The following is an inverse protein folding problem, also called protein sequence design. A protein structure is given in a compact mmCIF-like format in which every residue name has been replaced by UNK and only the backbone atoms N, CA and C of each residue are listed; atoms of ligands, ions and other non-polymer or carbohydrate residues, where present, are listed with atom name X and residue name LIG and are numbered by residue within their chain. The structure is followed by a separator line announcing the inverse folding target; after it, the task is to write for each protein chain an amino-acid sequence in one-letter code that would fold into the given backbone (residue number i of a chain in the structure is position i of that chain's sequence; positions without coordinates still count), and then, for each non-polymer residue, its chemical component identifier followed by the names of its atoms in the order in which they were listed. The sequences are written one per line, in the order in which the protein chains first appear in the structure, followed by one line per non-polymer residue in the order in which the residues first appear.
data_IF_920958993062
#
_entry.id   IF_920958993062
#
_cell.length_a   1.000
_cell.length_b   1.000
_cell.length_c   1.000
_cell.angle_alpha   90.00
_cell.angle_beta   90.00
_cell.angle_gamma   90.00
#
_symmetry.space_group_name_H-M   'P 1'
#
loop_
_entity.id
_entity.type
_entity.pdbx_description
1 polymer ?
#
# COMPACT_ATOMS: atom_id res chain seq x y z
N UNK A 1 2.49 51.24 -17.45
CA UNK A 1 2.13 51.92 -16.64
C UNK A 1 0.85 52.55 -17.25
N UNK A 2 0.05 52.80 -16.22
CA UNK A 2 -1.74 52.93 -16.19
C UNK A 2 -2.29 54.57 -16.41
N UNK A 3 -2.78 54.37 -16.66
CA UNK A 3 -4.14 56.05 -16.89
C UNK A 3 -3.86 56.72 -16.02
N UNK A 4 -4.07 55.59 -14.53
CA UNK A 4 -4.66 56.15 -13.19
C UNK A 4 -3.21 57.58 -13.26
N UNK A 5 -2.02 57.03 -13.64
CA UNK A 5 -1.10 58.25 -13.51
C UNK A 5 -1.46 59.48 -14.08
N UNK A 6 -1.84 59.48 -15.23
CA UNK A 6 -1.93 60.71 -16.29
C UNK A 6 -3.04 61.08 -15.63
N UNK A 7 -3.94 60.36 -14.91
CA UNK A 7 -5.17 60.91 -13.70
C UNK A 7 -4.68 61.73 -12.73
N UNK A 8 -3.87 60.95 -12.02
CA UNK A 8 -3.25 61.60 -11.04
C UNK A 8 -2.44 62.66 -11.18
N UNK A 9 -1.80 62.82 -12.35
CA UNK A 9 -0.44 63.84 -12.79
C UNK A 9 -1.70 65.09 -13.59
N UNK A 10 -2.67 64.91 -13.79
CA UNK A 10 -4.24 65.90 -14.14
C UNK A 10 -4.43 66.76 -12.68
N UNK A 11 -4.98 65.85 -12.24
CA UNK A 11 -5.53 66.52 -10.55
C UNK A 11 -4.51 67.33 -10.00
N UNK A 12 -3.19 67.10 -9.81
CA UNK A 12 -1.81 67.51 -9.46
C UNK A 12 -1.69 68.98 -9.80
N UNK A 13 -1.48 68.94 -11.69
CA UNK A 13 -1.75 70.19 -12.38
C UNK A 13 -2.87 70.97 -11.51
N UNK A 14 -4.52 70.62 -11.71
CA UNK A 14 -5.36 71.47 -11.64
C UNK A 14 -5.07 71.96 -10.36
N UNK A 15 -4.39 71.21 -9.07
CA UNK A 15 -4.36 71.84 -7.69
C UNK A 15 -3.06 72.98 -7.45
N UNK A 16 -1.88 72.41 -8.54
CA UNK A 16 -1.00 73.08 -7.97
C UNK A 16 -0.33 73.86 -9.33
N UNK A 17 -1.24 74.49 -10.12
CA UNK A 17 -0.22 74.41 -11.64
C UNK A 17 1.30 75.41 -11.78
N UNK A 18 2.06 74.61 -11.64
CA UNK A 18 3.46 75.49 -11.60
C UNK A 18 4.07 74.04 -13.09
N UNK A 19 5.31 75.16 -13.41
CA UNK A 19 5.64 75.00 -14.95
C UNK A 19 6.27 73.29 -15.10
N UNK A 20 6.71 72.60 -13.89
CA UNK A 20 7.01 71.28 -13.18
C UNK A 20 6.18 70.47 -14.07
N UNK A 21 5.29 70.85 -13.32
CA UNK A 21 4.12 69.76 -12.94
C UNK A 21 3.60 69.66 -14.53
N UNK A 22 3.71 70.47 -15.40
CA UNK A 22 2.86 70.84 -16.55
C UNK A 22 3.90 69.67 -17.20
N UNK A 23 5.15 69.93 -17.76
CA UNK A 23 5.97 69.46 -18.48
C UNK A 23 6.27 67.82 -17.92
N UNK A 24 5.81 67.25 -16.63
CA UNK A 24 5.60 65.91 -15.89
C UNK A 24 4.27 65.73 -17.15
N UNK A 25 3.23 66.02 -16.69
CA UNK A 25 2.35 65.52 -17.16
C UNK A 25 2.11 65.47 -19.17
N UNK A 26 2.61 66.16 -19.54
CA UNK A 26 2.91 65.93 -21.09
C UNK A 26 4.08 64.95 -21.24
N UNK A 27 5.25 64.85 -21.02
CA UNK A 27 5.54 63.98 -20.61
C UNK A 27 5.48 62.63 -21.03
N UNK A 28 4.52 62.18 -20.07
CA UNK A 28 4.25 61.64 -19.12
C UNK A 28 2.76 60.88 -20.16
N UNK A 29 2.12 61.97 -20.58
CA UNK A 29 0.83 61.56 -21.91
C UNK A 29 1.78 60.96 -23.24
N UNK A 30 2.78 61.79 -23.59
CA UNK A 30 3.83 61.25 -24.66
C UNK A 30 4.14 59.77 -24.83
N UNK A 31 4.56 59.48 -23.33
CA UNK A 31 5.00 58.30 -23.13
C UNK A 31 4.02 56.83 -23.35
N UNK A 32 2.87 57.70 -22.65
CA UNK A 32 1.45 56.66 -22.91
C UNK A 32 0.73 56.59 -24.90
N UNK A 33 0.70 57.63 -25.18
CA UNK A 33 0.79 57.44 -26.70
C UNK A 33 1.90 56.54 -27.55
N UNK A 34 3.39 56.72 -27.08
CA UNK A 34 4.08 56.37 -27.76
C UNK A 34 3.87 54.52 -27.22
N UNK A 35 3.39 54.15 -26.43
CA UNK A 35 3.04 52.83 -25.96
C UNK A 35 1.90 52.44 -26.70
N UNK A 36 1.06 53.82 -26.76
CA UNK A 36 -0.07 52.92 -27.71
C UNK A 36 0.14 52.61 -28.90
N UNK A 37 0.91 53.47 -29.54
CA UNK A 37 1.24 53.47 -31.01
C UNK A 37 2.09 51.80 -31.18
N UNK A 38 2.85 51.41 -30.02
CA UNK A 38 4.02 50.44 -30.37
C UNK A 38 3.00 49.17 -30.06
N UNK A 39 1.81 49.48 -29.42
CA UNK A 39 1.22 48.32 -28.98
C UNK A 39 0.17 48.19 -30.23
N UNK A 40 -0.27 49.62 -31.19
CA UNK A 40 -1.05 48.91 -32.27
C UNK A 40 -0.20 48.43 -33.68
N UNK A 41 0.91 49.11 -33.54
CA UNK A 41 1.91 48.34 -34.92
C UNK A 41 1.95 46.97 -34.41
N UNK A 42 2.47 46.56 -33.16
CA UNK A 42 2.67 45.24 -32.86
C UNK A 42 1.46 44.36 -33.39
N UNK A 43 0.27 44.83 -32.97
CA UNK A 43 -0.89 44.40 -33.32
C UNK A 43 -1.49 44.07 -34.42
N UNK A 44 -1.06 45.25 -35.84
CA UNK A 44 -0.80 45.46 -36.86
C UNK A 44 0.03 43.77 -37.55
N UNK A 45 1.42 43.97 -37.30
CA UNK A 45 2.25 42.87 -37.60
C UNK A 45 1.87 41.34 -37.15
N UNK A 46 1.13 41.17 -36.26
CA UNK A 46 0.73 40.04 -35.83
C UNK A 46 -0.45 40.16 -36.65
N UNK A 47 -1.46 40.75 -36.97
CA UNK A 47 -2.71 40.80 -38.43
C UNK A 47 -2.16 40.36 -39.59
N UNK A 48 -0.60 40.87 -39.89
CA UNK A 48 -0.20 40.76 -41.20
C UNK A 48 0.45 39.66 -41.34
N UNK A 49 1.05 39.13 -40.61
CA UNK A 49 1.68 37.38 -40.21
C UNK A 49 0.63 36.73 -40.17
N UNK A 50 -0.37 36.80 -39.13
CA UNK A 50 -1.59 35.81 -39.37
C UNK A 50 -2.23 35.84 -40.58
N UNK A 51 -2.13 37.01 -41.50
CA UNK A 51 -2.38 36.92 -43.35
C UNK A 51 -1.92 36.05 -44.08
N UNK A 52 -0.41 36.50 -43.95
CA UNK A 52 0.76 35.90 -44.41
C UNK A 52 0.71 33.92 -44.24
N UNK A 53 0.56 33.64 -43.16
CA UNK A 53 0.31 32.30 -42.63
C UNK A 53 -1.18 31.63 -43.12
N UNK A 54 -2.03 32.28 -42.92
CA UNK A 54 -3.04 31.95 -43.47
C UNK A 54 -3.57 31.74 -45.25
N UNK A 55 -3.02 32.63 -46.12
CA UNK A 55 -2.28 32.80 -47.07
C UNK A 55 -1.36 31.60 -47.62
N UNK A 56 -0.47 31.25 -46.99
CA UNK A 56 0.22 30.06 -46.98
C UNK A 56 0.02 28.80 -46.98
N UNK A 57 -0.81 28.92 -45.64
CA UNK A 57 -1.68 27.92 -45.49
C UNK A 57 -3.08 27.14 -46.68
N UNK A 58 -3.35 28.35 -46.87
CA UNK A 58 -4.24 28.31 -48.26
C UNK A 58 -3.78 27.70 -49.36
N UNK A 59 -2.05 28.41 -49.75
CA UNK A 59 -1.89 27.61 -50.87
C UNK A 59 -1.60 26.09 -50.55
N UNK A 60 -1.20 26.10 -49.36
CA UNK A 60 -0.65 24.53 -49.14
C UNK A 60 -1.89 23.75 -49.05
N UNK A 61 -3.30 24.32 -48.68
CA UNK A 61 -4.29 23.51 -48.54
C UNK A 61 -5.00 23.23 -50.33
N UNK A 62 -4.36 24.47 -51.09
CA UNK A 62 -4.82 24.47 -52.80
C UNK A 62 -4.10 23.27 -53.30
N UNK A 63 -2.78 23.20 -53.16
CA UNK A 63 -1.62 21.95 -53.58
C UNK A 63 -2.17 20.68 -53.02
N UNK A 64 -2.59 20.48 -51.70
CA UNK A 64 -2.67 19.22 -51.32
C UNK A 64 -4.09 18.67 -52.00
N UNK A 65 -5.19 19.93 -52.00
CA UNK A 65 -6.22 19.62 -52.95
C UNK A 65 -6.06 19.25 -54.30
N UNK A 66 -4.83 19.46 -55.17
CA UNK A 66 -4.66 19.33 -56.34
C UNK A 66 -3.54 18.16 -56.35
N UNK A 67 -2.56 17.73 -55.22
CA UNK A 67 -2.36 15.98 -55.26
C UNK A 67 -3.50 15.40 -54.80
N UNK A 68 -4.59 15.33 -54.07
CA UNK A 68 -5.41 14.46 -53.19
C UNK A 68 -6.17 14.16 -54.60
N UNK A 69 -6.56 15.36 -55.43
CA UNK A 69 -7.31 14.98 -56.62
C UNK A 69 -6.94 14.24 -57.89
N UNK A 70 -5.61 13.93 -57.58
CA UNK A 70 -4.64 12.46 -58.35
C UNK A 70 -4.86 11.37 -57.54
N UNK A 71 -5.04 11.09 -56.69
CA UNK A 71 -5.08 9.87 -56.07
C UNK A 71 -6.17 8.99 -55.69
N UNK A 72 -5.99 7.90 -56.09
CA UNK A 72 -7.68 6.87 -56.08
C UNK A 72 -8.48 7.13 -54.77
N UNK A 73 -9.61 7.72 -54.79
CA UNK A 73 -10.76 7.36 -53.69
C UNK A 73 -10.67 6.22 -52.86
N UNK A 74 -10.46 6.25 -51.22
CA UNK A 74 -10.82 5.00 -50.54
C UNK A 74 -11.35 5.22 -49.46
N UNK A 75 -11.96 6.32 -49.19
CA UNK A 75 -13.08 7.11 -47.97
C UNK A 75 -13.72 8.19 -48.27
N UNK A 76 -15.17 7.54 -48.47
CA UNK A 76 -16.19 8.98 -48.32
C UNK A 76 -15.92 9.69 -47.66
N UNK A 77 -16.61 10.82 -47.57
CA UNK A 77 -16.35 12.34 -47.05
C UNK A 77 -17.64 11.89 -45.86
N UNK A 78 -18.47 11.53 -45.84
CA UNK A 78 -19.23 10.81 -45.54
C UNK A 78 -19.11 10.09 -44.14
N UNK A 79 -18.65 9.36 -44.38
CA UNK A 79 -17.83 7.85 -43.94
C UNK A 79 -16.83 8.36 -42.81
N UNK A 80 -16.49 9.39 -43.15
CA UNK A 80 -15.30 10.17 -42.04
C UNK A 80 -15.80 11.39 -41.07
N UNK A 81 -17.12 11.57 -41.51
CA UNK A 81 -17.91 12.58 -40.64
C UNK A 81 -18.73 11.95 -39.76
N UNK A 82 -19.33 11.05 -40.19
CA UNK A 82 -19.59 9.50 -39.36
C UNK A 82 -18.82 9.40 -37.85
N UNK A 83 -17.67 8.90 -38.81
CA UNK A 83 -16.33 8.80 -37.92
C UNK A 83 -16.16 9.41 -36.75
N UNK A 84 -15.74 10.82 -37.01
CA UNK A 84 -15.71 12.13 -35.92
C UNK A 84 -16.97 12.02 -34.71
N UNK A 85 -18.14 12.21 -35.49
CA UNK A 85 -19.34 12.04 -34.94
C UNK A 85 -19.46 10.62 -33.57
N UNK A 86 -19.21 9.88 -34.06
CA UNK A 86 -19.37 9.10 -33.37
C UNK A 86 -17.99 8.43 -32.26
N UNK A 87 -17.20 8.84 -32.91
CA UNK A 87 -15.55 8.97 -31.92
C UNK A 87 -15.82 9.99 -30.69
N UNK A 88 -16.24 11.23 -30.74
CA UNK A 88 -16.40 12.23 -29.84
C UNK A 88 -17.63 11.67 -29.43
N UNK A 89 -18.53 11.25 -29.74
CA UNK A 89 -19.73 10.44 -29.01
C UNK A 89 -19.43 9.91 -27.74
N UNK A 90 -18.51 8.73 -27.81
CA UNK A 90 -17.94 7.83 -27.10
C UNK A 90 -16.83 8.39 -26.26
N UNK A 91 -15.87 9.49 -26.80
CA UNK A 91 -15.36 10.08 -25.20
C UNK A 91 -15.66 10.14 -24.57
N UNK A 92 -16.89 11.28 -25.29
CA UNK A 92 -18.07 12.58 -24.13
C UNK A 92 -18.43 11.72 -23.11
N UNK A 93 -19.04 10.04 -23.86
CA UNK A 93 -19.77 9.01 -22.52
C UNK A 93 -18.81 8.72 -21.72
N UNK A 94 -17.79 8.44 -22.08
CA UNK A 94 -16.18 7.75 -21.56
C UNK A 94 -15.63 8.37 -20.27
N UNK A 95 -15.47 10.04 -20.67
CA UNK A 95 -15.14 10.92 -19.63
C UNK A 95 -16.69 11.21 -18.74
N UNK A 96 -17.92 11.19 -19.09
CA UNK A 96 -18.72 11.51 -17.85
C UNK A 96 -18.64 10.73 -17.21
N UNK A 97 -18.59 9.00 -17.87
CA UNK A 97 -18.76 7.88 -16.69
C UNK A 97 -17.82 7.53 -15.69
N UNK A 98 -16.64 7.94 -15.82
CA UNK A 98 -15.31 8.33 -15.23
C UNK A 98 -15.42 9.40 -14.39
N UNK A 99 -16.06 10.08 -14.64
CA UNK A 99 -16.40 11.53 -13.45
C UNK A 99 -17.48 10.90 -12.61
N UNK A 100 -18.43 9.72 -12.94
CA UNK A 100 -19.20 9.64 -12.47
C UNK A 100 -18.87 8.60 -10.94
N UNK A 101 -18.40 7.66 -12.05
CA UNK A 101 -17.39 6.66 -11.07
C UNK A 101 -16.39 6.99 -9.85
N UNK A 102 -15.86 8.30 -10.47
CA UNK A 102 -14.48 8.87 -9.87
C UNK A 102 -15.49 10.03 -8.44
N UNK A 103 -16.45 10.01 -8.81
CA UNK A 103 -17.33 11.04 -7.35
C UNK A 103 -17.86 9.88 -6.36
N UNK A 104 -18.26 8.86 -7.17
CA UNK A 104 -19.17 7.73 -6.33
C UNK A 104 -18.01 6.75 -5.65
N UNK A 105 -16.62 6.80 -6.04
CA UNK A 105 -15.32 6.11 -5.35
C UNK A 105 -14.62 7.57 -4.34
N UNK A 106 -15.14 8.49 -3.93
CA UNK A 106 -14.67 9.65 -3.86
C UNK A 106 -15.49 9.95 -2.10
N UNK A 107 -16.63 8.85 -2.23
CA UNK A 107 -17.85 9.67 -1.19
C UNK A 107 -16.90 9.05 -0.07
N UNK A 108 -17.17 9.96 1.24
CA UNK A 108 -16.68 9.05 2.28
C UNK A 108 -17.83 8.29 3.25
N UNK A 109 -17.16 7.09 3.52
CA UNK A 109 -18.23 5.83 3.74
C UNK A 109 -19.26 6.45 5.11
N UNK A 110 -19.58 7.37 5.46
CA UNK A 110 -20.55 7.91 6.24
C UNK A 110 -21.59 8.67 5.31
N UNK A 111 -21.36 9.49 3.89
CA UNK A 111 -22.26 9.93 3.25
C UNK A 111 -23.28 8.81 2.63
N UNK A 112 -22.03 7.77 2.40
CA UNK A 112 -22.44 6.37 1.42
C UNK A 112 -23.96 5.74 1.93
N UNK A 113 -23.91 6.03 3.01
CA UNK A 113 -25.30 5.91 4.03
C UNK A 113 -26.78 6.42 3.56
N UNK A 114 -26.69 7.34 3.13
CA UNK A 114 -27.62 8.33 2.39
C UNK A 114 -27.94 7.91 1.27
N UNK A 115 -26.88 7.13 0.61
CA UNK A 115 -26.95 7.50 -0.92
C UNK A 115 -28.04 6.22 -1.25
N UNK A 116 -29.07 6.50 -2.38
CA UNK A 116 -29.99 5.51 -3.09
C UNK A 116 -29.45 4.43 -4.01
N UNK A 117 -29.26 3.50 -2.76
CA UNK A 117 -28.06 2.11 -3.38
C UNK A 117 -28.88 1.76 -4.43
N UNK A 118 -30.32 1.66 -4.53
CA UNK A 118 -30.93 1.20 -5.75
C UNK A 118 -30.66 1.75 -6.97
N UNK A 119 -30.89 3.20 -7.09
CA UNK A 119 -30.32 3.94 -8.30
C UNK A 119 -28.95 3.55 -8.48
N UNK A 120 -28.37 3.87 -7.52
CA UNK A 120 -26.85 3.18 -8.20
C UNK A 120 -26.24 1.99 -8.51
N UNK A 121 -26.87 0.95 -8.03
CA UNK A 121 -26.98 -0.33 -8.29
C UNK A 121 -27.33 -0.46 -9.76
N UNK A 122 -28.71 0.02 -9.88
CA UNK A 122 -29.45 -0.10 -10.92
C UNK A 122 -28.51 0.31 -12.76
N UNK A 123 -27.81 1.43 -12.26
CA UNK A 123 -27.07 2.27 -13.24
C UNK A 123 -25.58 1.24 -13.52
N UNK A 124 -24.88 0.88 -12.41
CA UNK A 124 -23.73 -0.15 -11.97
C UNK A 124 -24.28 -1.65 -12.89
N UNK A 125 -25.41 -1.76 -12.72
CA UNK A 125 -25.96 -2.79 -13.21
C UNK A 125 -26.22 -3.24 -14.95
N UNK A 126 -26.72 -1.84 -15.74
CA UNK A 126 -26.79 -1.37 -17.09
C UNK A 126 -25.20 -1.11 -17.59
N UNK A 127 -24.08 -1.73 -17.02
CA UNK A 127 -22.87 -2.02 -17.55
C UNK A 127 -22.68 -2.72 -18.58
N UNK A 128 -22.69 -3.89 -18.00
CA UNK A 128 -22.91 -4.71 -19.11
C UNK A 128 -23.16 -4.83 -20.51
N UNK A 129 -24.52 -3.83 -20.73
CA UNK A 129 -24.87 -3.63 -21.56
C UNK A 129 -24.64 -2.23 -22.46
N UNK A 130 -23.58 -1.71 -21.69
CA UNK A 130 -23.08 -0.41 -22.37
C UNK A 130 -21.75 -0.85 -22.45
N UNK A 131 -21.37 -1.95 -22.00
CA UNK A 131 -19.84 -2.33 -22.29
C UNK A 131 -19.81 -2.96 -23.62
N UNK A 132 -20.71 -3.96 -23.94
CA UNK A 132 -21.14 -4.26 -25.05
C UNK A 132 -20.99 -3.95 -26.66
N UNK A 133 -21.79 -3.22 -26.30
CA UNK A 133 -22.12 -2.02 -26.96
C UNK A 133 -21.14 -0.71 -27.54
N UNK A 134 -20.76 -0.39 -26.48
CA UNK A 134 -19.20 0.56 -26.42
C UNK A 134 -18.24 -0.19 -27.12
N UNK A 135 -17.87 -2.00 -26.95
CA UNK A 135 -16.66 -2.78 -27.43
C UNK A 135 -17.20 -2.46 -29.11
N UNK A 136 -18.20 -3.19 -29.50
CA UNK A 136 -18.38 -3.68 -30.76
C UNK A 136 -18.34 -2.11 -31.29
N UNK A 137 -19.13 -0.88 -30.80
CA UNK A 137 -18.58 0.01 -31.67
C UNK A 137 -17.65 0.98 -32.16
N UNK A 138 -16.78 0.57 -30.77
CA UNK A 138 -15.25 1.13 -30.90
C UNK A 138 -14.53 0.10 -32.03
N UNK A 139 -15.18 -1.38 -31.79
CA UNK A 139 -14.18 -2.13 -32.57
C UNK A 139 -14.58 -2.03 -34.27
N UNK A 140 -16.10 -1.62 -34.35
CA UNK A 140 -16.51 -1.22 -35.71
C UNK A 140 -15.42 0.23 -36.52
N UNK A 141 -15.33 1.09 -35.68
CA UNK A 141 -14.35 2.66 -35.55
C UNK A 141 -12.62 1.90 -36.20
N UNK A 142 -12.40 0.89 -35.23
CA UNK A 142 -11.11 0.53 -35.51
C UNK A 142 -11.05 -0.13 -36.91
N UNK A 143 -11.97 -0.85 -37.70
CA UNK A 143 -12.06 -1.35 -38.76
C UNK A 143 -12.01 0.07 -39.63
N UNK A 144 -13.12 1.02 -39.30
CA UNK A 144 -13.02 2.00 -40.45
C UNK A 144 -11.42 2.88 -40.25
N UNK A 145 -11.28 3.01 -39.39
CA UNK A 145 -9.88 3.48 -38.65
C UNK A 145 -8.23 2.78 -40.07
N UNK A 146 -8.68 1.26 -39.69
CA UNK A 146 -7.88 0.38 -40.96
C UNK A 146 -8.32 0.67 -42.37
N UNK A 147 -8.97 0.57 -42.75
CA UNK A 147 -9.52 0.72 -43.88
C UNK A 147 -9.56 1.89 -44.52
N UNK A 148 -8.87 2.93 -44.06
CA UNK A 148 -8.67 4.70 -44.02
C UNK A 148 -6.72 4.30 -44.66
N UNK A 149 -6.38 3.55 -45.80
CA UNK A 149 -5.20 3.12 -46.16
C UNK A 149 -4.15 4.23 -46.16
N UNK A 150 -4.12 5.33 -46.03
CA UNK A 150 -3.68 6.51 -46.55
C UNK A 150 -3.50 7.86 -45.46
N UNK A 151 -2.96 7.82 -44.62
CA UNK A 151 -2.21 8.94 -44.06
C UNK A 151 -3.51 10.07 -43.29
N UNK A 152 -4.65 9.44 -43.69
CA UNK A 152 -5.70 10.65 -43.20
C UNK A 152 -5.66 10.93 -41.67
N UNK A 153 -5.77 11.88 -41.22
CA UNK A 153 -6.19 12.20 -39.99
C UNK A 153 -7.00 12.08 -38.67
N UNK A 154 -7.27 10.79 -38.89
CA UNK A 154 -8.67 10.09 -38.14
C UNK A 154 -7.77 9.84 -36.75
N UNK A 155 -8.67 10.13 -35.69
CA UNK A 155 -8.19 10.00 -34.53
C UNK A 155 -8.43 8.71 -33.77
N UNK A 156 -6.64 8.08 -33.24
CA UNK A 156 -6.84 6.83 -33.24
C UNK A 156 -7.96 5.82 -32.16
N UNK A 157 -8.48 4.99 -32.43
CA UNK A 157 -9.38 4.38 -31.53
C UNK A 157 -8.37 3.90 -30.40
N UNK A 158 -7.23 3.31 -30.09
CA UNK A 158 -6.42 3.75 -28.95
C UNK A 158 -6.78 4.41 -27.68
N UNK A 159 -7.33 5.49 -28.19
CA UNK A 159 -7.26 6.44 -27.16
C UNK A 159 -9.11 6.05 -26.45
N UNK A 160 -9.73 5.47 -27.28
CA UNK A 160 -11.18 5.02 -26.90
C UNK A 160 -10.90 4.19 -26.18
N UNK A 161 -10.05 2.75 -25.85
CA UNK A 161 -9.79 1.84 -25.40
C UNK A 161 -9.38 2.02 -24.31
N UNK A 162 -8.35 2.69 -24.30
CA UNK A 162 -7.61 3.63 -23.02
C UNK A 162 -8.60 3.85 -21.86
N UNK A 163 -9.50 4.69 -22.88
CA UNK A 163 -10.70 5.67 -21.49
C UNK A 163 -11.56 4.17 -21.33
N UNK A 164 -11.97 3.50 -22.34
CA UNK A 164 -13.12 2.20 -22.03
C UNK A 164 -12.56 1.24 -20.74
N UNK A 165 -11.22 1.09 -20.67
CA UNK A 165 -10.37 0.44 -19.88
C UNK A 165 -10.02 0.73 -18.60
N UNK A 166 -10.13 2.70 -18.66
CA UNK A 166 -9.96 3.12 -17.09
C UNK A 166 -11.42 3.08 -16.60
N UNK A 167 -12.45 3.16 -17.40
CA UNK A 167 -13.66 3.41 -16.74
C UNK A 167 -14.39 1.93 -16.27
N UNK A 168 -14.14 0.99 -16.99
CA UNK A 168 -13.68 -0.67 -16.69
C UNK A 168 -13.56 -0.98 -14.89
N UNK A 169 -12.19 -0.30 -14.76
CA UNK A 169 -11.19 -0.23 -13.46
C UNK A 169 -12.37 -0.02 -12.38
N UNK A 170 -12.77 1.25 -13.07
CA UNK A 170 -12.96 2.03 -11.98
C UNK A 170 -14.93 1.63 -11.54
N UNK A 171 -15.55 1.16 -12.59
CA UNK A 171 -17.08 0.87 -12.53
C UNK A 171 -16.94 -0.87 -11.24
N UNK A 172 -15.85 -1.48 -11.69
CA UNK A 172 -15.86 -2.69 -10.75
C UNK A 172 -15.26 -2.22 -9.01
N UNK A 173 -14.76 -1.51 -8.86
CA UNK A 173 -14.15 -0.45 -7.73
C UNK A 173 -15.59 0.03 -6.99
N UNK A 174 -16.22 0.44 -7.84
CA UNK A 174 -18.08 1.30 -7.44
C UNK A 174 -18.73 0.16 -7.34
N UNK A 175 -18.77 -1.25 -7.94
CA UNK A 175 -19.54 -2.06 -7.80
C UNK A 175 -19.19 -2.65 -6.42
N UNK A 176 -17.65 -2.91 -6.49
CA UNK A 176 -17.58 -3.67 -4.82
C UNK A 176 -17.53 -3.11 -3.41
N UNK A 177 -17.57 -1.27 -3.70
CA UNK A 177 -18.17 -0.56 -2.39
C UNK A 177 -19.64 -0.34 -2.62
N UNK A 178 -20.39 -0.26 -3.58
CA UNK A 178 -22.00 -0.45 -3.30
C UNK A 178 -22.41 -2.00 -2.89
N UNK A 179 -21.38 -3.11 -3.36
CA UNK A 179 -21.84 -4.32 -2.78
C UNK A 179 -21.83 -4.72 -1.31
N UNK A 180 -21.04 -3.90 -0.99
CA UNK A 180 -20.39 -3.97 0.61
C UNK A 180 -21.11 -2.94 1.60
N UNK A 181 -21.72 -1.90 0.68
CA UNK A 181 -22.59 -1.24 1.88
C UNK A 181 -23.81 -1.93 1.43
N UNK A 182 -24.08 -2.38 0.74
CA UNK A 182 -25.96 -3.26 0.09
C UNK A 182 -25.60 -4.05 1.42
N UNK A 183 -24.63 -4.89 1.19
CA UNK A 183 -24.58 -6.11 2.02
C UNK A 183 -24.34 -5.70 3.63
N UNK A 184 -23.53 -4.30 4.09
CA UNK A 184 -23.99 -3.90 5.73
C UNK A 184 -25.34 -3.33 5.49
N UNK A 185 -26.03 -2.94 4.69
CA UNK A 185 -27.19 -2.64 5.03
C UNK A 185 -28.26 -3.37 5.33
N UNK A 186 -28.19 -4.79 4.75
CA UNK A 186 -28.94 -5.49 4.41
C UNK A 186 -28.68 -6.67 5.85
N UNK A 187 -27.46 -6.87 6.24
CA UNK A 187 -26.82 -7.52 7.58
C UNK A 187 -26.70 -6.24 8.33
N UNK A 188 -27.35 -5.36 8.90
CA UNK A 188 -27.65 -4.88 10.32
C UNK A 188 -28.70 -5.03 10.71
N UNK A 189 -29.73 -6.36 9.91
CA UNK A 189 -30.53 -6.81 10.59
C UNK A 189 -30.24 -7.63 12.02
N UNK A 190 -31.37 -7.58 13.05
CA UNK A 190 -31.14 -7.96 14.01
C UNK A 190 -30.69 -9.98 14.30
N UNK A 191 -31.00 -10.43 13.58
CA UNK A 191 -30.73 -11.56 13.24
C UNK A 191 -28.95 -12.14 12.72
N UNK A 192 -28.40 -10.90 11.98
CA UNK A 192 -26.91 -10.71 12.28
C UNK A 192 -26.11 -10.55 13.11
N UNK A 193 -27.09 -9.86 14.21
CA UNK A 193 -26.65 -9.20 15.59
C UNK A 193 -26.36 -9.92 15.89
N UNK A 194 -27.63 -10.91 16.35
CA UNK A 194 -27.84 -12.49 17.14
C UNK A 194 -26.72 -13.71 16.82
N UNK A 195 -26.39 -13.45 14.92
CA UNK A 195 -25.72 -14.56 15.33
C UNK A 195 -23.93 -13.98 15.78
N UNK A 196 -23.77 -12.71 15.14
CA UNK A 196 -22.97 -12.13 16.07
C UNK A 196 -22.45 -12.19 17.18
N UNK A 197 -23.34 -11.72 18.30
CA UNK A 197 -23.04 -11.92 19.54
C UNK A 197 -23.18 -13.47 19.91
N UNK A 198 -23.91 -14.51 19.08
CA UNK A 198 -23.63 -16.04 19.69
C UNK A 198 -22.25 -16.56 19.44
N UNK A 199 -21.83 -15.89 18.03
CA UNK A 199 -20.03 -16.13 17.78
C UNK A 199 -18.99 -15.71 18.99
N UNK A 200 -19.82 -14.37 19.39
CA UNK A 200 -18.25 -13.58 20.00
C UNK A 200 -18.31 -14.38 21.25
N UNK A 201 -19.91 -14.53 22.03
CA UNK A 201 -20.05 -15.17 23.45
C UNK A 201 -19.44 -16.19 23.25
N UNK A 202 -19.10 -17.44 22.65
CA UNK A 202 -18.97 -18.45 22.48
C UNK A 202 -16.98 -18.40 22.55
N UNK A 203 -16.35 -17.20 22.04
CA UNK A 203 -15.01 -17.17 21.95
C UNK A 203 -14.21 -16.53 22.92
N UNK A 204 -15.58 -15.38 24.01
CA UNK A 204 -15.65 -15.19 24.90
C UNK A 204 -15.48 -16.27 26.19
N UNK A 205 -16.48 -16.69 26.03
CA UNK A 205 -16.40 -18.14 27.15
C UNK A 205 -15.44 -18.93 27.12
N UNK A 206 -14.87 -19.31 25.37
CA UNK A 206 -13.67 -19.71 25.67
C UNK A 206 -12.35 -19.28 26.52
N UNK A 207 -12.44 -18.01 26.27
CA UNK A 207 -11.07 -17.38 26.62
C UNK A 207 -11.60 -17.30 28.35
N UNK A 208 -12.64 -17.06 28.86
CA UNK A 208 -12.90 -17.39 30.33
C UNK A 208 -12.51 -18.60 30.93
N UNK A 209 -12.79 -20.23 30.11
CA UNK A 209 -12.77 -21.01 30.63
C UNK A 209 -10.78 -21.29 30.07
N UNK A 210 -10.50 -20.69 29.50
CA UNK A 210 -8.85 -21.21 29.13
C UNK A 210 -8.06 -20.15 31.20
N UNK A 211 -9.11 -19.34 31.04
CA UNK A 211 -8.37 -18.60 32.10
C UNK A 211 -8.36 -19.00 33.60
N UNK A 212 -9.80 -19.34 33.63
CA UNK A 212 -9.55 -20.65 34.61
C UNK A 212 -9.32 -21.61 35.19
N UNK A 213 -8.88 -22.57 33.61
CA UNK A 213 -8.01 -23.74 33.40
C UNK A 213 -6.63 -23.42 34.19
N UNK A 214 -5.89 -22.13 33.33
CA UNK A 214 -5.11 -21.44 33.59
C UNK A 214 -4.76 -21.15 35.42
N UNK A 215 -5.89 -20.95 36.09
CA UNK A 215 -6.19 -20.17 37.74
C UNK A 215 -5.86 -21.63 38.48
N UNK A 216 -5.95 -22.52 37.89
CA UNK A 216 -6.31 -24.24 38.58
C UNK A 216 -4.39 -24.71 38.63
N UNK A 217 -4.05 -24.62 37.77
CA UNK A 217 -2.62 -24.93 37.43
C UNK A 217 -1.77 -24.29 38.48
N UNK A 218 -0.94 -25.47 38.60
CA UNK A 218 -0.05 -25.04 40.12
C UNK A 218 1.18 -25.64 39.53
N UNK A 219 1.78 -26.82 39.27
CA UNK A 219 3.23 -26.87 38.44
C UNK A 219 3.81 -26.48 37.30
N UNK A 220 4.90 -26.17 37.56
CA UNK A 220 5.76 -25.80 36.59
C UNK A 220 5.70 -26.84 35.09
N UNK A 221 5.14 -28.02 35.23
CA UNK A 221 5.02 -29.16 33.66
C UNK A 221 3.29 -28.80 33.37
N UNK A 222 2.83 -28.82 34.55
CA UNK A 222 1.31 -28.08 33.85
C UNK A 222 1.00 -26.96 33.22
N UNK A 223 1.68 -25.77 33.85
CA UNK A 223 1.82 -24.88 33.04
C UNK A 223 2.56 -24.71 31.76
N UNK A 224 3.82 -25.57 31.31
CA UNK A 224 4.51 -25.60 30.10
C UNK A 224 3.31 -26.29 29.16
N UNK A 225 2.68 -27.92 29.60
CA UNK A 225 1.92 -28.40 28.77
C UNK A 225 0.65 -27.33 28.18
N UNK A 226 -0.14 -26.68 29.24
CA UNK A 226 -0.89 -25.78 29.12
C UNK A 226 -0.59 -24.51 27.88
N UNK A 227 0.68 -23.79 28.44
CA UNK A 227 1.61 -23.14 27.14
C UNK A 227 1.39 -23.27 25.92
N UNK A 228 1.84 -24.59 25.66
CA UNK A 228 2.24 -25.97 24.56
C UNK A 228 0.77 -25.66 23.53
N UNK A 229 -0.04 -26.16 24.15
CA UNK A 229 -1.25 -26.07 23.79
C UNK A 229 -1.51 -24.65 23.26
N UNK A 230 -1.95 -23.63 24.14
CA UNK A 230 -2.21 -22.13 24.17
C UNK A 230 -1.56 -21.92 22.91
N UNK A 231 -0.50 -22.09 22.44
CA UNK A 231 0.55 -21.23 21.61
C UNK A 231 0.15 -22.39 20.33
N UNK A 232 -0.32 -23.81 19.99
CA UNK A 232 -1.05 -24.02 18.75
C UNK A 232 -2.15 -23.53 18.58
N UNK A 233 -2.91 -23.24 19.62
CA UNK A 233 -4.38 -22.56 19.25
C UNK A 233 -4.55 -21.34 19.05
N UNK A 234 -3.26 -20.53 18.86
CA UNK A 234 -3.34 -18.98 18.91
C UNK A 234 -3.24 -18.50 17.60
N UNK A 235 -3.27 -19.33 16.05
CA UNK A 235 -3.54 -19.17 14.96
C UNK A 235 -4.76 -19.39 14.49
N UNK A 236 -5.47 -20.30 15.43
CA UNK A 236 -7.48 -20.63 15.13
C UNK A 236 -8.03 -19.48 15.79
N UNK A 237 -7.50 -19.10 16.88
CA UNK A 237 -8.16 -17.77 17.62
C UNK A 237 -7.85 -16.37 17.01
N UNK A 238 -6.67 -16.49 15.99
CA UNK A 238 -6.40 -15.30 15.47
C UNK A 238 -7.43 -15.27 14.35
N UNK A 239 -7.12 -16.53 13.64
CA UNK A 239 -8.53 -16.48 12.63
C UNK A 239 -9.84 -16.48 12.82
N UNK A 240 -10.24 -16.87 14.24
CA UNK A 240 -11.90 -16.58 14.54
C UNK A 240 -12.50 -15.01 15.14
N UNK A 241 -11.29 -14.35 16.00
CA UNK A 241 -11.08 -13.14 15.88
C UNK A 241 -11.06 -12.32 14.65
N UNK A 242 -9.96 -12.52 13.94
CA UNK A 242 -10.33 -12.11 12.23
C UNK A 242 -11.51 -11.95 11.23
N UNK A 243 -12.42 -13.02 11.74
CA UNK A 243 -13.92 -13.66 11.09
C UNK A 243 -14.79 -12.86 12.05
N UNK A 244 -14.82 -12.37 13.32
CA UNK A 244 -15.50 -11.54 14.21
C UNK A 244 -15.17 -10.19 13.69
N UNK A 245 -14.33 -9.78 13.44
CA UNK A 245 -13.71 -8.19 13.06
C UNK A 245 -14.26 -7.82 11.96
N UNK A 246 -14.11 -8.85 10.67
CA UNK A 246 -14.71 -8.61 9.57
C UNK A 246 -16.48 -8.58 9.51
N UNK A 247 -17.29 -9.27 10.52
CA UNK A 247 -18.40 -9.63 10.54
C UNK A 247 -18.83 -8.10 11.12
N UNK A 248 -18.23 -8.26 12.14
CA UNK A 248 -18.39 -5.96 12.95
C UNK A 248 -18.30 -5.60 12.01
N UNK A 249 -18.00 -5.17 10.52
CA UNK A 249 -17.59 -3.90 10.10
C UNK A 249 -18.95 -3.29 9.81
N UNK A 250 -19.72 -4.47 9.66
CA UNK A 250 -21.21 -4.00 9.23
C UNK A 250 -22.02 -3.45 10.17
N UNK A 251 -21.79 -4.45 11.23
CA UNK A 251 -22.36 -3.78 12.63
C UNK A 251 -21.85 -2.64 13.25
N UNK A 252 -20.89 -2.16 13.00
CA UNK A 252 -19.99 -0.75 14.01
C UNK A 252 -21.00 0.02 14.42
N UNK A 253 -22.03 0.46 14.09
CA UNK A 253 -23.27 1.23 14.09
C UNK A 253 -23.79 0.50 15.48
N UNK A 254 -23.49 -0.19 16.11
CA UNK A 254 -24.12 -0.54 17.14
C UNK A 254 -23.29 -0.86 17.97
N UNK A 255 -23.79 -0.18 19.67
CA UNK A 255 -22.85 0.29 20.79
C UNK A 255 -22.64 -1.42 21.17
N UNK A 256 -24.04 -1.97 21.31
CA UNK A 256 -23.76 -3.92 22.01
C UNK A 256 -22.09 -4.34 21.11
N UNK A 257 -22.63 -4.51 19.61
CA UNK A 257 -21.44 -5.27 18.86
C UNK A 257 -19.96 -4.19 19.27
N UNK A 258 -19.87 -3.15 19.41
CA UNK A 258 -18.37 -2.74 20.19
C UNK A 258 -18.15 -2.49 20.96
N UNK A 259 -19.50 -2.99 22.04
CA UNK A 259 -18.20 -3.32 23.79
C UNK A 259 -18.12 -4.96 23.86
N UNK A 260 -19.04 -5.69 22.89
CA UNK A 260 -19.09 -6.94 23.08
C UNK A 260 -17.57 -7.37 22.33
N UNK A 261 -16.89 -6.49 21.43
CA UNK A 261 -16.15 -6.82 20.68
C UNK A 261 -14.83 -6.42 21.82
N UNK A 262 -15.07 -5.25 22.40
CA UNK A 262 -13.89 -4.75 23.63
C UNK A 262 -13.46 -5.96 24.53
N UNK A 263 -15.35 -6.49 24.93
CA UNK A 263 -15.14 -7.77 26.21
C UNK A 263 -14.18 -8.34 25.50
N UNK A 264 -14.28 -9.04 24.74
CA UNK A 264 -14.11 -10.37 24.17
C UNK A 264 -12.09 -10.11 23.50
N UNK A 265 -11.78 -9.03 23.13
CA UNK A 265 -10.55 -8.86 23.34
C UNK A 265 -9.94 -8.25 24.55
N UNK A 266 -10.30 -7.82 24.93
CA UNK A 266 -9.61 -7.46 26.51
C UNK A 266 -9.69 -9.08 27.31
N UNK A 267 -10.28 -10.25 27.28
CA UNK A 267 -10.62 -11.22 27.92
C UNK A 267 -9.07 -11.96 27.00
N UNK A 268 -9.14 -11.88 26.00
CA UNK A 268 -7.94 -12.48 24.85
C UNK A 268 -6.46 -12.40 25.25
N UNK A 269 -6.39 -10.79 25.52
CA UNK A 269 -4.90 -9.88 26.05
C UNK A 269 -4.78 -10.11 27.42
N UNK A 270 -5.97 -10.13 28.21
CA UNK A 270 -6.05 -10.67 29.76
C UNK A 270 -5.37 -12.44 30.05
N UNK A 271 -5.80 -13.22 29.02
CA UNK A 271 -5.50 -14.51 28.69
C UNK A 271 -3.88 -14.94 28.38
N UNK A 272 -3.63 -14.19 27.50
CA UNK A 272 -2.15 -13.83 26.72
C UNK A 272 -1.28 -13.59 28.31
N UNK A 273 -1.70 -12.14 28.87
CA UNK A 273 -0.77 -11.71 30.10
C UNK A 273 -0.56 -13.21 31.15
N UNK A 274 -2.05 -13.24 31.63
CA UNK A 274 -1.85 -14.50 32.91
C UNK A 274 -1.03 -15.54 32.46
N UNK A 275 -1.04 -15.98 30.93
CA UNK A 275 -0.42 -17.36 30.83
C UNK A 275 1.60 -16.40 30.81
N UNK A 276 1.36 -16.32 30.15
CA UNK A 276 2.92 -15.51 30.48
C UNK A 276 3.17 -15.07 32.14
N UNK A 277 2.33 -14.17 32.55
CA UNK A 277 2.61 -14.05 33.92
C UNK A 277 2.83 -15.31 35.03
N UNK A 278 2.15 -16.42 34.82
CA UNK A 278 2.06 -17.19 35.47
C UNK A 278 2.97 -18.55 35.40
N UNK A 279 3.24 -18.50 33.70
CA UNK A 279 4.19 -19.53 33.88
C UNK A 279 5.75 -19.07 34.43
N UNK A 280 6.43 -17.30 34.27
CA UNK A 280 7.12 -16.50 34.71
C UNK A 280 7.61 -16.67 36.34
N UNK A 281 6.18 -16.61 36.50
CA UNK A 281 6.07 -16.93 38.53
C UNK A 281 6.39 -18.10 38.73
N UNK A 282 6.34 -19.24 38.06
CA UNK A 282 6.30 -20.55 38.14
C UNK A 282 7.70 -20.86 37.83
N UNK A 283 8.39 -20.16 36.70
CA UNK A 283 9.60 -20.51 36.56
C UNK A 283 10.73 -19.87 37.27
N UNK A 284 10.14 -18.74 38.13
CA UNK A 284 10.87 -17.62 38.82
C UNK A 284 11.17 -18.62 40.72
N UNK A 285 10.13 -19.44 40.99
CA UNK A 285 9.85 -20.20 41.82
C UNK A 285 10.34 -20.81 41.92
N UNK A 286 10.83 -22.06 40.43
CA UNK A 286 11.51 -23.32 40.21
C UNK A 286 12.74 -22.91 40.51
N UNK A 287 13.54 -22.16 39.94
CA UNK A 287 14.77 -21.38 39.72
C UNK A 287 14.87 -20.79 40.67
N UNK A 288 14.25 -20.67 41.79
CA UNK A 288 14.92 -19.78 43.38
C UNK A 288 14.86 -20.83 44.14
N UNK A 289 14.32 -22.21 44.19
CA UNK A 289 14.30 -23.42 44.82
C UNK A 289 15.83 -24.68 44.28
N UNK A 290 15.59 -23.95 43.16
CA UNK A 290 16.86 -25.01 42.37
C UNK A 290 18.72 -24.52 42.72
N UNK A 291 19.57 -24.81 42.90
CA UNK A 291 20.65 -24.43 43.11
C UNK A 291 22.03 -24.20 41.91
N UNK A 292 20.63 -23.92 40.60
CA UNK A 292 21.64 -23.82 39.54
C UNK A 292 22.03 -22.58 39.18
N UNK A 293 21.87 -20.80 39.53
CA UNK A 293 22.27 -20.18 39.49
C UNK A 293 23.81 -20.15 39.87
N UNK A 294 23.90 -20.60 41.22
CA UNK A 294 24.68 -20.72 42.67
C UNK A 294 25.93 -21.72 41.79
N UNK A 295 25.06 -23.00 40.99
CA UNK A 295 26.11 -23.86 40.68
C UNK A 295 27.02 -23.45 39.63
N UNK A 296 25.95 -23.04 38.33
CA UNK A 296 26.37 -21.82 37.64
C UNK A 296 27.87 -20.55 37.88
N UNK A 297 26.84 -19.97 38.71
CA UNK A 297 28.34 -18.66 39.40
C UNK A 297 29.96 -19.78 39.91
N UNK A 298 29.49 -20.63 40.80
CA UNK A 298 31.00 -21.29 41.05
C UNK A 298 31.56 -22.19 39.78
N UNK A 299 31.06 -22.52 39.29
CA UNK A 299 31.59 -22.98 37.62
C UNK A 299 32.78 -22.04 36.58
N UNK A 300 31.62 -20.95 36.71
CA UNK A 300 32.24 -19.48 35.90
C UNK A 300 33.46 -19.02 36.68
N UNK A 301 33.43 -18.85 38.29
CA UNK A 301 34.42 -18.31 39.08
C UNK A 301 35.56 -19.24 39.66
N UNK A 302 35.55 -20.42 39.35
CA UNK A 302 36.55 -21.61 39.86
C UNK A 302 36.60 -22.51 39.12
N UNK A 303 35.74 -23.28 38.62
CA UNK A 303 35.97 -24.69 37.23
C UNK A 303 36.27 -24.06 36.22
N UNK A 304 36.20 -23.36 35.58
CA UNK A 304 36.10 -22.82 33.73
C UNK A 304 37.97 -22.41 33.81
N UNK A 305 37.67 -21.35 34.43
CA UNK A 305 39.31 -20.91 34.55
C UNK A 305 40.22 -22.16 34.96
N UNK A 306 40.20 -23.34 35.53
CA UNK A 306 40.48 -24.41 36.01
C UNK A 306 40.87 -24.99 34.56
N UNK A 307 39.97 -25.80 34.09
CA UNK A 307 39.58 -26.21 33.18
C UNK A 307 40.40 -25.96 32.00
N UNK A 308 40.55 -24.24 31.17
CA UNK A 308 40.74 -23.55 30.41
C UNK A 308 42.25 -24.11 30.79
N UNK A 309 42.89 -23.48 31.41
CA UNK A 309 44.03 -23.63 31.93
C UNK A 309 45.00 -25.16 31.79
N UNK A 310 44.29 -25.72 31.92
CA UNK A 310 44.43 -27.20 31.92
C UNK A 310 44.23 -27.83 30.49
N UNK A 311 43.67 -27.27 29.73
CA UNK A 311 43.68 -27.71 28.51
C UNK A 311 44.23 -27.15 27.28
N UNK A 312 44.86 -25.73 27.67
CA UNK A 312 45.94 -25.03 27.22
C UNK A 312 47.36 -25.37 27.23
N UNK A 313 47.51 -25.91 28.76
CA UNK A 313 48.75 -26.60 29.12
C UNK A 313 49.02 -27.97 28.44
N UNK A 314 48.01 -28.28 28.41
CA UNK A 314 47.77 -29.71 27.71
C UNK A 314 48.46 -29.82 26.10
N UNK A 315 47.46 -29.08 25.50
CA UNK A 315 47.70 -28.67 24.02
C UNK A 315 49.13 -28.04 23.93
N UNK A 316 49.59 -26.82 24.43
CA UNK A 316 50.92 -26.56 24.52
C UNK A 316 51.89 -27.31 24.48
N UNK A 317 51.92 -28.74 25.51
CA UNK A 317 52.94 -29.48 25.87
C UNK A 317 52.73 -30.33 24.63
N UNK A 318 51.74 -30.83 24.57
CA UNK A 318 51.07 -31.68 23.00
C UNK A 318 52.06 -31.68 21.96
N UNK A 319 51.99 -30.27 21.15
CA UNK A 319 51.87 -29.76 20.15
C UNK A 319 53.58 -29.55 20.12
N UNK A 320 54.12 -29.94 21.12
CA UNK A 320 56.30 -30.18 21.27
C UNK A 320 56.28 -31.52 20.80
N UNK A 321 55.63 -32.13 20.82
CA UNK A 321 55.69 -33.63 19.92
C UNK A 321 54.51 -34.08 19.27
N UNK A 322 55.10 -32.89 17.99
CA UNK A 322 54.33 -32.69 16.81
C UNK A 322 54.48 -33.97 15.71
N UNK A 323 55.46 -34.78 15.98
CA UNK A 323 55.47 -36.00 14.92
C UNK A 323 55.02 -37.52 15.58
N UNK A 324 54.39 -37.41 16.79
CA UNK A 324 53.64 -38.41 17.13
C UNK A 324 52.09 -38.66 16.84
N UNK A 325 51.43 -39.84 16.01
CA UNK A 325 49.98 -39.52 15.60
C UNK A 325 48.98 -39.10 16.52
N UNK A 326 49.50 -39.73 18.00
CA UNK A 326 48.80 -39.79 18.82
C UNK A 326 48.60 -38.59 19.44
N UNK A 327 49.87 -37.66 19.68
CA UNK A 327 49.52 -36.67 19.98
C UNK A 327 48.69 -35.21 19.17
N UNK A 328 48.90 -35.57 18.20
CA UNK A 328 48.37 -34.26 17.24
C UNK A 328 46.93 -34.91 17.24
N UNK A 329 46.10 -35.85 17.31
CA UNK A 329 44.96 -36.31 17.85
C UNK A 329 44.65 -36.09 19.04
N UNK A 330 45.45 -36.12 19.89
CA UNK A 330 44.98 -35.25 21.28
C UNK A 330 45.22 -33.49 21.38
N UNK A 331 46.02 -33.14 20.15
CA UNK A 331 46.06 -31.33 20.34
C UNK A 331 44.95 -31.06 19.88
N UNK A 332 43.73 -31.39 18.95
CA UNK A 332 42.67 -31.94 17.94
C UNK A 332 41.48 -32.05 18.94
N UNK A 333 41.67 -32.60 19.97
CA UNK A 333 40.75 -32.91 21.03
C UNK A 333 40.56 -31.98 21.92
N UNK A 334 41.99 -31.41 22.52
CA UNK A 334 41.80 -30.25 23.44
C UNK A 334 41.29 -28.77 22.85
N UNK A 335 41.54 -28.94 21.61
CA UNK A 335 41.05 -27.33 20.48
C UNK A 335 39.51 -27.83 20.41
N UNK A 336 38.97 -28.81 20.39
CA UNK A 336 37.21 -29.28 20.29
C UNK A 336 36.73 -28.59 21.63
N UNK A 337 37.62 -30.01 22.73
CA UNK A 337 37.22 -29.41 24.12
C UNK A 337 37.47 -27.70 24.43
N UNK A 338 38.10 -26.90 23.82
CA UNK A 338 38.42 -25.56 24.39
C UNK A 338 36.88 -24.69 23.83
N UNK A 339 36.50 -25.19 22.46
CA UNK A 339 35.38 -24.52 21.91
C UNK A 339 34.10 -24.96 22.60
N UNK A 340 33.80 -25.90 22.91
CA UNK A 340 33.06 -26.55 23.88
C UNK A 340 32.97 -26.17 25.26
N UNK A 341 33.94 -26.06 25.62
CA UNK A 341 34.15 -25.21 27.13
C UNK A 341 33.52 -23.41 26.89
N UNK A 342 33.91 -22.84 25.66
CA UNK A 342 33.82 -21.40 25.59
C UNK A 342 31.90 -21.39 25.24
N UNK A 343 31.42 -22.25 24.55
CA UNK A 343 29.99 -22.45 24.45
C UNK A 343 29.31 -22.71 25.81
N UNK A 344 29.72 -23.61 26.37
CA UNK A 344 29.00 -23.70 28.13
C UNK A 344 29.30 -22.71 29.19
N UNK A 345 30.65 -22.25 29.02
CA UNK A 345 31.13 -21.03 30.17
C UNK A 345 30.05 -19.76 29.13
N UNK A 346 29.66 -19.75 28.06
CA UNK A 346 28.47 -18.49 27.71
C UNK A 346 27.15 -18.92 28.59
N UNK A 347 26.70 -20.20 28.33
CA UNK A 347 25.56 -20.70 29.04
C UNK A 347 25.49 -20.61 30.31
N UNK A 348 26.61 -21.17 30.87
CA UNK A 348 26.87 -20.69 32.56
C UNK A 348 27.06 -19.45 33.23
N UNK A 349 27.25 -18.48 32.34
CA UNK A 349 27.50 -16.84 32.05
C UNK A 349 26.01 -16.45 32.42
N UNK A 350 25.30 -16.58 31.49
CA UNK A 350 23.88 -16.24 30.82
C UNK A 350 22.97 -17.08 32.49
N UNK A 351 23.43 -17.99 32.89
CA UNK A 351 22.34 -19.07 33.77
C UNK A 351 22.87 -18.48 35.51
N UNK A 352 23.70 -17.91 35.47
CA UNK A 352 24.51 -17.73 36.84
C UNK A 352 23.86 -16.16 37.33
N UNK A 353 23.31 -15.74 36.25
CA UNK A 353 22.90 -13.98 36.59
C UNK A 353 21.18 -13.89 36.01
N UNK A 354 20.67 -15.40 36.38
CA UNK A 354 19.05 -15.47 35.86
C UNK A 354 18.38 -14.52 36.61
N UNK A 355 18.54 -13.82 38.25
CA UNK A 355 17.79 -12.85 39.46
C UNK A 355 17.84 -11.87 39.05
N UNK A 356 19.24 -11.20 39.04
CA UNK A 356 19.45 -10.19 38.05
C UNK A 356 18.44 -10.07 36.88
N UNK A 357 18.89 -10.31 35.81
CA UNK A 357 18.08 -10.40 34.61
C UNK A 357 16.57 -10.36 34.80
N UNK A 358 16.04 -11.03 35.62
CA UNK A 358 14.42 -11.08 35.77
C UNK A 358 14.31 -9.70 36.61
N UNK A 359 14.85 -9.15 37.90
CA UNK A 359 14.52 -7.95 37.93
C UNK A 359 14.93 -6.68 37.22
N UNK A 360 15.81 -6.61 36.49
CA UNK A 360 15.90 -5.89 34.95
C UNK A 360 14.74 -5.80 33.97
N UNK A 361 14.03 -6.61 33.74
CA UNK A 361 13.34 -7.61 32.92
C UNK A 361 11.78 -6.95 33.41
N UNK A 362 11.73 -6.87 34.87
CA UNK A 362 10.43 -6.89 35.35
C UNK A 362 9.77 -5.33 35.25
N UNK A 363 10.52 -3.88 35.22
CA UNK A 363 9.79 -3.28 35.27
C UNK A 363 9.07 -3.02 33.94
N UNK A 364 9.96 -3.58 32.66
CA UNK A 364 9.41 -3.00 31.70
C UNK A 364 8.25 -4.66 31.13
N UNK A 365 8.50 -5.66 31.57
CA UNK A 365 6.96 -6.37 32.11
C UNK A 365 6.23 -5.59 32.59
N UNK A 366 6.15 -5.09 33.51
CA UNK A 366 5.07 -4.25 34.33
C UNK A 366 4.15 -3.20 33.37
N UNK A 367 5.26 -2.39 32.76
CA UNK A 367 4.45 -1.16 32.07
C UNK A 367 3.91 -2.15 30.58
N UNK A 368 4.70 -2.97 30.03
CA UNK A 368 3.43 -3.19 28.91
C UNK A 368 2.38 -3.99 29.35
N UNK A 369 2.01 -4.65 30.22
CA UNK A 369 0.76 -5.34 31.16
C UNK A 369 -0.11 -3.97 31.28
N UNK A 370 0.59 -3.00 31.83
CA UNK A 370 -0.03 -1.74 32.06
C UNK A 370 -0.51 -1.34 30.71
N UNK A 371 0.31 -0.72 29.63
CA UNK A 371 0.03 -0.79 28.37
C UNK A 371 -0.97 -1.19 27.51
N UNK A 372 -0.86 -2.75 27.44
CA UNK A 372 -2.24 -3.91 27.17
C UNK A 372 -3.30 -3.29 27.86
N UNK A 373 -2.92 -3.48 28.78
CA UNK A 373 -4.31 -3.67 29.78
C UNK A 373 -5.07 -2.15 29.54
N UNK A 374 -4.83 -1.16 29.03
CA UNK A 374 -5.29 0.47 28.75
C UNK A 374 -6.20 0.12 28.05
N UNK A 375 -6.94 1.05 27.99
CA UNK A 375 -8.61 1.10 27.41
C UNK A 375 -7.85 1.52 25.77
N UNK A 376 -7.31 2.38 25.76
CA UNK A 376 -6.68 3.02 24.69
C UNK A 376 -5.98 2.00 24.03
N UNK A 377 -5.55 0.72 24.20
CA UNK A 377 -5.04 -0.02 23.61
C UNK A 377 -5.88 -1.10 22.82
N UNK A 378 -7.07 -1.52 24.32
CA UNK A 378 -7.89 -2.43 24.07
C UNK A 378 -9.01 -1.67 22.70
N UNK A 379 -9.43 -0.26 22.88
CA UNK A 379 -9.98 0.42 22.11
C UNK A 379 -9.17 0.32 20.39
N UNK A 380 -7.80 0.65 20.30
CA UNK A 380 -6.93 0.40 18.97
C UNK A 380 -6.90 -0.85 18.38
N UNK A 381 -6.57 -1.83 19.26
CA UNK A 381 -7.24 -3.46 19.10
C UNK A 381 -7.76 -3.72 18.30
N UNK A 382 -9.27 -3.50 19.46
CA UNK A 382 -10.64 -4.02 18.53
C UNK A 382 -11.41 -2.84 17.52
N UNK A 383 -10.48 -1.47 17.00
CA UNK A 383 -11.08 -0.74 16.40
C UNK A 383 -9.92 -0.40 15.26
N UNK A 384 -9.26 -1.31 15.00
CA UNK A 384 -7.75 -0.41 14.18
C UNK A 384 -8.32 0.63 12.96
N UNK A 385 -9.40 0.04 12.21
CA UNK A 385 -9.95 0.94 11.46
C UNK A 385 -10.31 2.28 12.17
N UNK A 386 -10.79 2.68 13.05
CA UNK A 386 -11.43 3.86 14.17
C UNK A 386 -9.90 5.26 14.07
N UNK A 387 -8.68 4.83 13.85
CA UNK A 387 -7.57 5.73 13.87
C UNK A 387 -7.08 5.76 12.45
N UNK A 388 -7.34 4.57 11.88
CA UNK A 388 -6.42 4.81 10.00
C UNK A 388 -8.11 4.99 8.98
N UNK A 389 -8.73 5.39 9.19
CA UNK A 389 -9.73 6.01 8.55
C UNK A 389 -10.02 5.80 7.04
N UNK A 390 -8.58 5.68 6.51
CA UNK A 390 -8.37 6.21 5.37
C UNK A 390 -7.55 5.27 4.63
N UNK A 391 -6.38 5.04 5.38
CA UNK A 391 -4.64 4.37 4.66
C UNK A 391 -4.81 2.70 4.86
N UNK A 392 -5.56 2.64 6.19
CA UNK A 392 -5.33 1.20 5.33
C UNK A 392 -6.60 0.21 4.89
N UNK A 393 -7.57 0.60 4.93
CA UNK A 393 -8.93 0.08 4.08
C UNK A 393 -8.27 0.63 2.70
N UNK A 394 -7.80 1.95 2.48
CA UNK A 394 -7.04 1.99 1.20
C UNK A 394 -5.99 1.27 0.48
N UNK A 395 -5.01 0.67 2.25
CA UNK A 395 -4.50 -0.58 1.25
C UNK A 395 -4.72 -1.54 1.24
N UNK A 396 -5.34 -1.97 1.54
CA UNK A 396 -6.43 -3.33 1.49
C UNK A 396 -7.29 -3.57 0.18
N UNK A 397 -8.11 -2.08 -0.16
CA UNK A 397 -8.29 -2.15 -1.38
C UNK A 397 -7.60 -2.18 -2.51
N UNK A 398 -6.53 -1.22 -2.11
CA UNK A 398 -5.04 -1.42 -3.22
C UNK A 398 -4.06 -2.39 -3.24
N UNK A 399 -4.41 -3.14 -2.30
CA UNK A 399 -3.67 -4.85 -2.66
C UNK A 399 -5.15 -5.49 -3.27
N UNK A 400 -6.40 -5.52 -2.97
CA UNK A 400 -7.09 -6.16 -3.90
C UNK A 400 -7.41 -5.67 -5.09
N UNK A 401 -7.47 -4.24 -5.67
CA UNK A 401 -6.83 -3.91 -6.83
C UNK A 401 -6.08 -4.57 -7.72
N UNK A 402 -4.73 -4.60 -7.06
CA UNK A 402 -3.39 -5.10 -7.57
C UNK A 402 -3.39 -6.95 -7.63
N UNK A 403 -4.65 -7.10 -7.04
CA UNK A 403 -4.35 -8.89 -7.24
C UNK A 403 -5.54 -8.99 -8.35
N UNK A 404 -6.74 -8.11 -8.07
CA UNK A 404 -7.37 -8.17 -9.66
C UNK A 404 -6.47 -7.54 -10.84
N UNK A 405 -5.65 -6.81 -10.89
CA UNK A 405 -4.71 -6.05 -11.82
C UNK A 405 -4.29 -7.00 -11.81
N UNK A 406 -3.34 -7.99 -11.48
CA UNK A 406 -2.39 -9.43 -11.81
C UNK A 406 -2.97 -10.12 -12.32
N UNK A 407 -4.79 -10.35 -11.40
CA UNK A 407 -5.49 -11.65 -12.57
C UNK A 407 -6.12 -11.23 -13.85
N UNK A 408 -6.42 -10.42 -13.95
CA UNK A 408 -6.93 -9.45 -15.23
C UNK A 408 -5.71 -9.66 -16.22
N UNK A 409 -4.21 -8.64 -15.86
CA UNK A 409 -3.03 -8.97 -17.08
C UNK A 409 -2.78 -10.19 -17.41
N UNK A 410 -2.75 -11.18 -16.09
CA UNK A 410 -1.92 -12.33 -16.28
C UNK A 410 -3.00 -13.06 -17.24
N UNK A 411 -4.60 -12.43 -17.46
CA UNK A 411 -5.60 -13.43 -18.27
C UNK A 411 -5.07 -12.98 -19.74
N UNK A 412 -4.79 -11.66 -20.08
CA UNK A 412 -4.55 -11.26 -21.12
C UNK A 412 -2.59 -11.01 -21.23
N UNK A 413 -2.81 -12.03 -22.12
CA UNK A 413 -1.03 -12.60 -22.43
C UNK A 413 0.42 -11.96 -22.13
N UNK A 414 0.00 -10.40 -22.04
CA UNK A 414 1.01 -9.82 -21.45
C UNK A 414 2.07 -10.12 -20.49
N UNK A 415 1.80 -11.02 -19.22
CA UNK A 415 2.40 -11.10 -18.27
C UNK A 415 3.29 -12.39 -19.11
N UNK A 416 2.50 -13.36 -19.65
CA UNK A 416 3.67 -14.34 -20.54
C UNK A 416 4.36 -13.58 -20.81
N UNK A 417 4.29 -12.98 -21.95
CA UNK A 417 5.69 -12.17 -22.64
C UNK A 417 6.21 -10.99 -21.61
N UNK A 418 5.84 -10.51 -20.68
CA UNK A 418 6.94 -9.89 -19.95
C UNK A 418 7.83 -11.18 -18.63
N UNK A 419 7.25 -12.15 -18.70
CA UNK A 419 7.93 -13.38 -18.29
C UNK A 419 8.86 -13.77 -19.18
N UNK A 420 8.57 -14.41 -20.25
CA UNK A 420 9.09 -14.24 -21.94
C UNK A 420 10.44 -13.38 -22.00
N UNK A 421 10.14 -12.31 -22.02
CA UNK A 421 11.30 -10.84 -21.55
C UNK A 421 11.85 -11.19 -21.10
N UNK A 422 11.52 -11.47 -19.37
CA UNK A 422 12.13 -11.58 -18.48
C UNK A 422 13.41 -12.93 -18.37
N UNK A 423 13.03 -13.88 -19.13
CA UNK A 423 13.86 -14.93 -19.35
C UNK A 423 14.81 -14.77 -20.48
N UNK A 424 14.12 -13.81 -21.41
CA UNK A 424 15.67 -13.45 -22.32
C UNK A 424 16.22 -12.76 -21.95
N UNK A 425 16.19 -11.60 -21.13
CA UNK A 425 16.92 -10.76 -20.10
C UNK A 425 17.74 -11.24 -19.75
N UNK A 426 17.37 -12.93 -18.88
CA UNK A 426 18.02 -13.04 -17.83
C UNK A 426 18.74 -14.41 -18.60
N UNK A 427 18.79 -15.05 -20.23
CA UNK A 427 19.66 -15.70 -20.75
C UNK A 427 21.11 -14.68 -21.11
N UNK A 428 20.33 -13.40 -21.51
CA UNK A 428 21.27 -12.48 -21.83
C UNK A 428 22.48 -12.25 -20.70
N UNK A 429 21.90 -11.88 -19.87
CA UNK A 429 22.71 -11.49 -18.71
C UNK A 429 23.75 -12.47 -18.16
N UNK A 430 23.27 -14.19 -18.14
CA UNK A 430 24.00 -15.40 -17.74
C UNK A 430 24.92 -15.55 -18.85
N UNK A 431 24.67 -14.95 -20.67
CA UNK A 431 25.35 -15.23 -21.68
C UNK A 431 26.49 -13.78 -21.58
N UNK A 432 26.34 -12.97 -21.09
CA UNK A 432 27.23 -11.87 -20.77
C UNK A 432 27.89 -11.57 -19.41
N UNK A 433 27.51 -12.88 -18.45
CA UNK A 433 28.08 -13.52 -17.28
C UNK A 433 29.18 -14.10 -17.43
N UNK A 434 28.86 -15.09 -18.46
CA UNK A 434 30.22 -16.47 -19.03
C UNK A 434 31.26 -15.73 -19.73
N UNK A 435 31.30 -14.41 -20.65
CA UNK A 435 31.94 -13.59 -21.45
C UNK A 435 32.91 -13.21 -20.40
N UNK A 436 31.89 -12.09 -19.25
CA UNK A 436 32.89 -11.45 -18.26
C UNK A 436 34.00 -12.70 -16.91
N UNK A 437 33.16 -13.66 -16.98
CA UNK A 437 33.51 -14.96 -15.39
C UNK A 437 34.10 -16.00 -16.51
N UNK A 438 34.44 -15.86 -17.39
CA UNK A 438 34.75 -17.18 -18.64
C UNK A 438 35.19 -18.20 -16.95
N UNK A 439 34.20 -19.39 -16.58
CA UNK A 439 34.52 -20.24 -15.19
C UNK A 439 35.99 -20.99 -16.06
N UNK A 440 36.97 -20.33 -15.17
CA UNK A 440 38.51 -20.75 -14.67
C UNK A 440 38.52 -21.96 -15.42
N UNK A 441 38.54 -22.36 -16.83
CA UNK A 441 38.79 -23.60 -17.88
C UNK A 441 40.38 -24.14 -17.33
N UNK A 442 40.73 -25.10 -16.37
CA UNK A 442 41.88 -25.83 -16.08
C UNK A 442 42.66 -25.92 -17.12
#
# INVERSE_FOLDING_TARGET
MSLSEVQRLQDLVYHQPNKENYETLVLEQMLMVERQLDVKTKAEERAMAARREAEQLRGEIEELRRETASAPATFSAVEREDYYVTWTAFLKEFCMRKEILSFLLSYPAEDFKLVELTTVSHWLDTWTTFFASAESSVRNLKRLERESANGNTLPPTRLLYDALDEVCRLQLQARTLVGRERYRRSSSSEEFVRDFMDSQQQLWEWCRKQRDTLAALKTLGDLIEFNNSFYANVPVMDSNFLVLMEQSEALMSNVRVQDALREVNREWVMLTLETYGKLQAACTREHGSSSLERQCAKWIQFMSPRLRRLLVSAQGTLAQDSDVPEAKLLVTTCEQLLKEHEAHDIVCTHLSDYTVREECVRPHLDALKAELQSSLTTTVLTFPLADTAGGQADYKSRVEELQEWIDVKSQKGTYVKLLERLELTKAMIEEHADVLFPEDSP
#
